data_IF_016588000971
#
_entry.id   IF_016588000971
#
_cell.length_a   1.000
_cell.length_b   1.000
_cell.length_c   1.000
_cell.angle_alpha   90.00
_cell.angle_beta   90.00
_cell.angle_gamma   90.00
#
_symmetry.space_group_name_H-M   'P 1'
#
loop_
_entity.id
_entity.type
_entity.pdbx_description
1 polymer ?
#
# COMPACT_ATOMS: atom_id res chain seq x y z
N UNK A 1 -19.58 -5.11 -15.55
CA UNK A 1 -18.65 -4.95 -14.67
C UNK A 1 -18.04 -6.12 -14.19
N UNK A 2 -16.74 -6.53 -14.31
CA UNK A 2 -16.08 -7.73 -13.98
C UNK A 2 -16.07 -7.87 -12.53
N UNK A 3 -15.34 -8.77 -11.91
CA UNK A 3 -15.39 -8.73 -10.03
C UNK A 3 -14.03 -8.11 -9.60
N UNK A 4 -13.48 -8.19 -10.92
CA UNK A 4 -11.96 -7.47 -10.32
C UNK A 4 -12.01 -6.12 -11.19
N UNK A 5 -12.91 -5.66 -11.62
CA UNK A 5 -13.23 -4.14 -11.93
C UNK A 5 -13.93 -3.38 -10.82
N UNK A 6 -14.51 -3.81 -10.40
CA UNK A 6 -15.09 -3.55 -8.76
C UNK A 6 -14.25 -3.61 -7.96
N UNK A 7 -13.72 -4.33 -7.42
CA UNK A 7 -12.49 -4.67 -6.58
C UNK A 7 -11.25 -2.96 -7.00
N UNK A 8 -11.37 -3.35 -8.40
CA UNK A 8 -10.19 -1.96 -8.48
C UNK A 8 -10.98 -0.55 -7.91
N UNK A 9 -12.50 -0.58 -8.30
CA UNK A 9 -12.67 0.93 -8.30
C UNK A 9 -12.91 1.09 -6.74
N UNK A 10 -13.25 0.39 -5.67
CA UNK A 10 -13.19 0.02 -4.33
C UNK A 10 -12.06 0.60 -3.89
N UNK A 11 -10.70 -0.25 -4.60
CA UNK A 11 -9.37 0.24 -4.02
C UNK A 11 -9.26 1.95 -3.96
N UNK A 12 -9.55 2.36 -5.51
CA UNK A 12 -9.29 3.49 -6.26
C UNK A 12 -10.37 4.75 -5.20
N UNK A 13 -11.46 4.11 -4.81
CA UNK A 13 -12.00 5.23 -3.95
C UNK A 13 -11.12 4.99 -2.95
N UNK A 14 -11.01 4.16 -1.85
CA UNK A 14 -9.88 4.26 -1.15
C UNK A 14 -8.82 4.87 -0.65
N UNK A 15 -7.97 4.39 -1.88
CA UNK A 15 -6.84 5.32 -2.43
C UNK A 15 -7.56 6.92 -1.93
N UNK A 16 -8.24 7.76 -3.35
CA UNK A 16 -8.66 8.72 -3.25
C UNK A 16 -8.96 9.50 -1.68
N UNK A 17 -9.81 8.62 -0.99
CA UNK A 17 -9.71 8.89 0.27
C UNK A 17 -8.18 9.12 1.56
N UNK A 18 -7.97 8.27 1.16
CA UNK A 18 -6.48 8.25 1.77
C UNK A 18 -5.77 9.53 1.65
N UNK A 19 -5.38 9.85 0.45
CA UNK A 19 -4.71 11.05 -0.02
C UNK A 19 -5.00 12.68 0.23
N UNK A 20 -6.69 12.35 0.51
CA UNK A 20 -6.99 13.60 0.46
C UNK A 20 -7.35 14.11 2.16
N UNK A 21 -6.95 12.65 3.07
CA UNK A 21 -7.20 13.03 4.44
C UNK A 21 -5.47 12.92 4.77
N UNK A 22 -4.64 12.59 4.11
CA UNK A 22 -3.04 13.25 4.33
C UNK A 22 -2.69 14.40 3.62
N UNK A 23 -2.94 14.61 2.57
CA UNK A 23 -2.96 16.16 1.83
C UNK A 23 -3.63 17.10 2.74
N UNK A 24 -4.92 17.11 3.59
CA UNK A 24 -4.99 17.61 4.33
C UNK A 24 -4.90 17.78 6.10
N UNK A 25 -3.47 16.72 6.24
CA UNK A 25 -2.90 16.72 7.39
C UNK A 25 -2.53 17.78 8.20
N UNK A 26 -3.11 18.36 9.55
CA UNK A 26 -2.79 19.37 10.11
C UNK A 26 -0.79 19.32 10.70
N UNK A 27 -1.02 17.99 11.23
CA UNK A 27 0.01 17.59 11.86
C UNK A 27 0.46 15.96 11.56
N UNK A 28 1.70 16.01 10.48
CA UNK A 28 2.09 14.54 10.19
C UNK A 28 2.50 13.76 11.20
N UNK A 29 2.89 14.54 12.49
CA UNK A 29 3.90 13.94 13.28
C UNK A 29 3.18 13.36 14.59
N UNK A 30 1.54 13.64 14.47
CA UNK A 30 0.36 12.77 15.71
C UNK A 30 0.69 11.45 15.46
N UNK A 31 1.04 11.15 16.64
CA UNK A 31 0.94 9.65 17.34
C UNK A 31 -0.29 8.85 17.01
N UNK A 32 0.02 7.76 16.26
CA UNK A 32 -1.20 7.08 16.12
C UNK A 32 -1.33 5.89 16.53
N UNK A 33 0.02 4.91 16.65
CA UNK A 33 0.12 4.05 17.65
C UNK A 33 1.53 4.39 18.63
N UNK A 34 1.97 3.59 19.54
CA UNK A 34 2.63 4.12 20.25
C UNK A 34 4.08 4.35 20.34
N UNK A 35 4.25 4.20 18.79
CA UNK A 35 6.21 4.36 18.11
C UNK A 35 5.87 4.84 16.84
N UNK A 36 4.48 4.67 16.48
CA UNK A 36 3.88 5.32 14.89
C UNK A 36 3.22 6.83 14.51
N UNK A 37 3.90 7.31 14.00
CA UNK A 37 3.25 8.95 13.95
C UNK A 37 1.90 8.88 12.75
N UNK A 38 1.57 9.48 12.18
CA UNK A 38 0.67 9.72 11.00
C UNK A 38 1.21 9.13 9.77
N UNK A 39 2.54 9.97 9.63
CA UNK A 39 3.00 9.33 8.49
C UNK A 39 4.09 8.63 8.75
N UNK A 40 4.30 7.83 9.77
CA UNK A 40 4.98 6.20 9.44
C UNK A 40 4.16 5.78 9.25
N UNK A 41 2.78 5.79 9.31
CA UNK A 41 1.34 4.81 9.20
C UNK A 41 1.28 4.98 7.19
N UNK A 42 1.56 6.61 6.83
CA UNK A 42 1.79 6.05 4.86
C UNK A 42 2.79 5.82 5.03
N UNK A 43 3.97 5.41 5.54
CA UNK A 43 5.37 5.54 4.67
C UNK A 43 4.91 3.76 4.90
N UNK A 44 4.40 2.88 5.92
CA UNK A 44 4.15 1.61 6.25
C UNK A 44 3.47 1.25 5.03
N UNK A 45 2.24 1.68 4.66
CA UNK A 45 1.07 1.68 3.83
C UNK A 45 1.74 1.60 2.29
N UNK A 46 2.58 2.74 2.19
CA UNK A 46 3.80 3.28 1.02
C UNK A 46 4.35 1.77 0.95
N UNK A 47 5.47 1.20 1.84
CA UNK A 47 6.46 0.20 1.42
C UNK A 47 5.66 -1.01 0.97
N UNK A 48 4.45 -1.13 1.45
CA UNK A 48 4.02 -2.41 1.20
C UNK A 48 2.94 -2.03 -0.07
N UNK A 49 2.43 -1.14 -0.56
CA UNK A 49 1.93 -0.47 -1.87
C UNK A 49 2.82 -0.77 -3.06
N UNK A 50 4.33 -0.05 -3.08
CA UNK A 50 5.14 -0.62 -3.72
C UNK A 50 5.93 -1.72 -4.01
N UNK A 51 5.39 -2.32 -2.73
CA UNK A 51 5.68 -3.77 -2.97
C UNK A 51 5.11 -4.76 -3.82
N UNK A 52 3.36 -4.71 -3.48
CA UNK A 52 2.58 -5.02 -4.64
C UNK A 52 2.94 -4.26 -6.06
N UNK A 53 3.13 -3.60 -6.28
CA UNK A 53 3.14 -2.77 -7.98
C UNK A 53 4.68 -3.20 -8.51
N UNK A 54 5.65 -3.47 -7.35
CA UNK A 54 6.67 -3.94 -8.16
C UNK A 54 6.48 -5.28 -8.60
N UNK A 55 5.83 -6.00 -7.98
CA UNK A 55 5.51 -7.88 -8.28
C UNK A 55 4.97 -8.01 -9.11
N UNK A 56 3.84 -6.90 -9.18
CA UNK A 56 2.23 -6.50 -10.27
C UNK A 56 3.39 -6.39 -11.91
N UNK A 57 4.25 -5.02 -11.65
CA UNK A 57 4.92 -4.84 -12.96
C UNK A 57 5.66 -6.28 -13.53
N UNK A 58 7.09 -6.56 -12.36
CA UNK A 58 7.96 -7.89 -12.44
C UNK A 58 6.93 -9.10 -13.58
N UNK A 59 5.57 -9.72 -12.97
CA UNK A 59 4.85 -10.79 -13.78
C UNK A 59 4.29 -10.08 -15.11
N UNK A 60 4.19 -8.84 -15.20
CA UNK A 60 3.43 -8.35 -16.60
C UNK A 60 4.47 -8.37 -17.35
N UNK A 61 5.68 -8.03 -16.99
CA UNK A 61 6.74 -7.89 -18.12
C UNK A 61 7.46 -9.19 -18.22
N UNK A 62 7.38 -10.19 -17.40
CA UNK A 62 7.86 -11.73 -18.22
C UNK A 62 9.06 -11.56 -16.74
N UNK A 63 9.73 -11.01 -15.78
CA UNK A 63 10.08 -10.49 -15.21
C UNK A 63 9.94 -11.60 -13.80
N UNK A 64 11.41 -12.09 -13.44
CA UNK A 64 10.56 -12.62 -11.89
C UNK A 64 10.84 -11.79 -10.61
N UNK A 65 9.40 -11.82 -9.96
CA UNK A 65 9.63 -11.43 -9.34
C UNK A 65 10.44 -11.46 -7.92
N UNK A 66 10.95 -10.40 -7.20
CA UNK A 66 11.46 -10.60 -5.64
C UNK A 66 10.87 -10.01 -4.53
N UNK A 67 9.67 -10.98 -4.22
CA UNK A 67 9.18 -10.95 -2.88
C UNK A 67 10.22 -10.40 -1.55
N UNK A 68 9.44 -9.62 -0.65
CA UNK A 68 9.76 -9.20 0.75
C UNK A 68 10.49 -10.61 1.50
N UNK A 69 11.54 -10.49 2.23
CA UNK A 69 12.17 -11.37 3.07
C UNK A 69 12.58 -11.22 4.27
N UNK A 70 11.56 -12.07 5.51
CA UNK A 70 12.18 -11.52 6.36
C UNK A 70 10.83 -11.49 7.56
N UNK A 71 10.86 -10.93 8.83
CA UNK A 71 9.78 -11.35 9.91
C UNK A 71 8.93 -10.02 9.45
N UNK A 72 7.78 -10.06 9.76
CA UNK A 72 6.83 -8.65 9.38
C UNK A 72 7.12 -7.43 10.06
N UNK A 73 7.33 -7.95 11.11
CA UNK A 73 8.41 -6.72 12.30
C UNK A 73 9.23 -6.01 11.73
N UNK A 74 10.22 -7.02 11.12
CA UNK A 74 11.46 -6.91 10.54
C UNK A 74 11.14 -5.38 9.20
N UNK A 75 10.36 -6.12 8.79
CA UNK A 75 10.01 -5.65 7.16
C UNK A 75 9.55 -3.88 7.60
N UNK A 76 8.60 -4.37 8.34
CA UNK A 76 7.58 -2.55 8.59
C UNK A 76 8.62 -2.12 9.12
N UNK A 77 9.19 -1.90 10.24
CA UNK A 77 10.56 -0.99 10.65
C UNK A 77 11.36 -0.73 9.37
N UNK A 78 11.95 -1.66 9.02
CA UNK A 78 12.92 -1.43 8.13
C UNK A 78 12.41 -0.44 6.71
N UNK A 79 11.26 -0.74 6.25
CA UNK A 79 10.35 0.27 5.40
C UNK A 79 10.16 1.45 6.07
N UNK A 80 9.88 1.89 7.44
CA UNK A 80 9.57 2.84 7.95
C UNK A 80 10.85 4.10 8.31
N UNK A 81 12.30 2.70 8.45
CA UNK A 81 13.39 3.70 8.68
C UNK A 81 13.51 4.37 7.55
N UNK A 82 13.54 3.31 6.13
CA UNK A 82 14.25 3.65 4.64
C UNK A 82 13.81 5.10 4.38
N UNK A 83 12.62 5.43 4.76
CA UNK A 83 11.85 6.93 3.87
C UNK A 83 11.91 7.48 5.13
N UNK A 84 12.11 7.28 6.45
CA UNK A 84 11.55 8.80 7.34
C UNK A 84 12.88 9.78 7.45
N UNK A 85 13.47 10.15 6.30
CA UNK A 85 14.31 11.13 5.70
C UNK A 85 12.97 12.03 4.51
N UNK A 86 12.38 11.05 4.04
CA UNK A 86 10.97 11.82 3.03
C UNK A 86 10.22 12.81 3.72
N UNK A 87 9.88 13.68 2.76
CA UNK A 87 8.76 14.75 3.20
C UNK A 87 7.27 13.80 3.25
N UNK A 88 6.58 14.18 3.94
CA UNK A 88 5.09 13.52 3.84
C UNK A 88 4.71 13.68 1.90
N UNK A 89 4.54 14.68 1.62
CA UNK A 89 4.61 14.80 0.10
C UNK A 89 4.97 13.80 -1.37
N UNK A 90 6.88 13.59 -0.42
CA UNK A 90 7.67 12.38 -1.15
C UNK A 90 6.88 11.22 -0.78
N UNK A 91 6.08 10.64 0.24
CA UNK A 91 5.84 9.61 0.45
C UNK A 91 4.23 9.21 -0.17
N UNK A 92 3.39 10.67 -0.17
CA UNK A 92 2.42 10.71 -0.98
C UNK A 92 2.51 10.39 -2.50
N UNK A 93 3.83 11.52 -3.11
CA UNK A 93 4.19 11.02 -4.81
C UNK A 93 4.29 9.50 -4.71
N UNK A 94 5.14 8.86 -4.09
CA UNK A 94 5.52 7.69 -4.05
C UNK A 94 4.35 6.52 -4.06
N UNK A 95 3.42 6.97 -2.84
CA UNK A 95 1.99 6.01 -2.71
C UNK A 95 1.22 6.00 -4.39
N UNK A 96 1.08 7.50 -4.55
CA UNK A 96 0.62 7.55 -5.73
C UNK A 96 0.95 6.96 -6.88
N UNK A 97 2.43 6.86 -7.27
CA UNK A 97 3.06 6.20 -8.65
C UNK A 97 3.12 5.00 -8.24
N UNK A 98 2.83 4.12 -7.08
CA UNK A 98 2.77 2.65 -6.83
C UNK A 98 1.53 2.28 -7.17
N UNK A 99 0.42 3.20 -6.62
CA UNK A 99 -1.07 3.00 -6.99
C UNK A 99 -1.16 3.06 -8.39
N UNK A 100 -0.65 3.64 -9.56
CA UNK A 100 -1.08 4.05 -10.95
C UNK A 100 -0.40 2.46 -11.61
N UNK A 101 0.71 2.63 -11.02
CA UNK A 101 0.90 0.97 -11.92
C UNK A 101 0.22 -0.62 -11.66
N UNK A 102 -0.38 -0.44 -10.27
CA UNK A 102 -1.30 -0.98 -10.04
C UNK A 102 -2.56 -1.15 -11.35
N UNK A 103 -2.38 0.26 -11.65
CA UNK A 103 -4.02 0.39 -11.86
C UNK A 103 -3.61 0.35 -13.66
N UNK A 104 -2.56 0.19 -14.16
CA UNK A 104 -2.13 0.27 -15.62
C UNK A 104 -1.82 -1.88 -15.48
N UNK A 105 -1.48 -2.17 -14.51
CA UNK A 105 -1.48 -3.81 -14.81
C UNK A 105 -1.94 -4.94 -14.36
N UNK A 106 -3.13 -3.95 -13.25
CA UNK A 106 -4.00 -5.18 -12.56
C UNK A 106 -5.09 -6.45 -13.96
N UNK A 107 -5.24 -5.70 -14.88
CA UNK A 107 -5.87 -6.21 -15.64
C UNK A 107 -5.01 -7.35 -16.95
N UNK A 108 -4.04 -7.48 -16.62
CA UNK A 108 -3.55 -8.09 -17.83
C UNK A 108 -3.72 -9.75 -17.65
N UNK A 109 -4.06 -10.33 -18.91
CA UNK A 109 -4.64 -11.36 -18.75
C UNK A 109 -3.75 -12.87 -18.27
N UNK A 110 -2.61 -12.59 -18.25
CA UNK A 110 -1.50 -13.25 -18.05
C UNK A 110 -1.38 -13.79 -16.42
N UNK A 111 -2.02 -12.58 -15.60
CA UNK A 111 -1.79 -12.53 -14.56
C UNK A 111 -2.73 -13.58 -13.77
N UNK A 112 -2.12 -14.57 -12.93
CA UNK A 112 -3.29 -15.85 -12.29
C UNK A 112 -3.00 -15.32 -10.64
N UNK A 113 -1.35 -15.72 -10.07
CA UNK A 113 -1.08 -15.14 -8.75
C UNK A 113 0.25 -14.21 -8.57
N UNK A 114 -0.03 -13.76 -7.60
CA UNK A 114 1.00 -12.31 -7.36
C UNK A 114 1.44 -12.63 -5.85
N UNK A 115 3.00 -12.42 -6.06
CA UNK A 115 3.21 -13.00 -4.50
C UNK A 115 3.45 -11.74 -3.53
N UNK A 116 3.11 -12.28 -2.48
CA UNK A 116 3.33 -11.68 -1.10
C UNK A 116 4.45 -10.96 -0.80
N UNK A 117 5.00 -11.93 -0.01
CA UNK A 117 6.06 -12.05 0.88
C UNK A 117 6.88 -13.85 0.56
N UNK A 118 8.26 -13.92 0.78
CA UNK A 118 8.61 -15.12 0.40
C UNK A 118 8.02 -15.93 1.85
N UNK A 119 7.68 -17.35 1.58
CA UNK A 119 7.08 -18.03 2.76
C UNK A 119 5.88 -17.99 3.04
N UNK A 120 4.94 -16.98 2.34
CA UNK A 120 3.33 -16.46 2.31
C UNK A 120 2.73 -17.14 1.24
N UNK A 121 1.71 -17.57 1.29
CA UNK A 121 0.89 -17.83 -0.04
C UNK A 121 0.96 -16.70 -0.78
N UNK A 122 0.90 -17.16 -2.39
CA UNK A 122 0.91 -15.70 -3.54
C UNK A 122 -0.81 -15.93 -3.71
N UNK A 123 -1.42 -14.37 -4.07
CA UNK A 123 -2.80 -14.13 -3.94
C UNK A 123 -3.18 -14.07 -5.86
N UNK A 124 -4.40 -13.82 -6.03
CA UNK A 124 -5.15 -14.02 -6.85
C UNK A 124 -4.75 -12.25 -6.95
N UNK A 125 -5.11 -11.84 -8.37
CA UNK A 125 -5.09 -10.33 -8.78
C UNK A 125 -6.57 -9.56 -7.31
N UNK A 126 -7.83 -10.27 -7.42
CA UNK A 126 -8.90 -10.33 -6.55
C UNK A 126 -8.60 -9.98 -5.45
N UNK A 127 -8.14 -11.42 -4.84
CA UNK A 127 -7.83 -11.39 -3.27
C UNK A 127 -7.16 -10.13 -2.55
N UNK A 128 -5.83 -9.97 -3.87
CA UNK A 128 -4.53 -9.02 -3.48
C UNK A 128 -5.42 -7.76 -3.62
N UNK A 129 -6.11 -7.13 -4.41
CA UNK A 129 -6.59 -5.79 -4.21
C UNK A 129 -7.99 -5.48 -3.05
N UNK A 130 -8.25 -6.82 -1.77
CA UNK A 130 -9.32 -7.14 -1.23
C UNK A 130 -8.03 -6.65 0.23
N UNK A 131 -7.40 -7.72 0.19
CA UNK A 131 -6.35 -7.70 1.46
C UNK A 131 -5.73 -6.00 0.98
N UNK A 132 -5.22 -4.89 0.22
CA UNK A 132 -4.70 -3.79 0.59
C UNK A 132 -5.99 -3.03 0.70
N UNK A 133 -7.04 -3.03 -0.01
CA UNK A 133 -8.34 -1.86 0.42
C UNK A 133 -8.60 -2.22 2.29
N UNK A 134 -8.49 -3.42 2.29
CA UNK A 134 -8.80 -3.50 4.07
C UNK A 134 -7.50 -3.45 4.89
N UNK A 135 -6.58 -3.00 4.77
CA UNK A 135 -5.42 -2.79 5.36
C UNK A 135 -5.57 -1.00 5.30
N UNK A 136 -5.56 -0.79 3.93
CA UNK A 136 -5.62 0.58 4.12
C UNK A 136 -6.99 1.49 4.93
N UNK A 137 -7.96 0.71 4.52
CA UNK A 137 -8.78 1.35 5.32
C UNK A 137 -8.70 0.80 6.81
N UNK A 138 -8.20 -0.04 7.33
CA UNK A 138 -7.88 -0.18 9.00
C UNK A 138 -7.14 1.13 9.27
N UNK A 139 -5.49 1.01 8.97
CA UNK A 139 -5.09 2.33 8.83
C UNK A 139 -5.35 3.89 9.08
N UNK A 140 -6.39 3.79 7.79
CA UNK A 140 -7.43 5.08 7.69
C UNK A 140 -8.30 5.29 8.87
N UNK A 141 -8.89 4.72 9.42
CA UNK A 141 -9.63 4.83 10.69
C UNK A 141 -8.56 5.02 11.47
N UNK A 142 -7.87 4.49 12.20
CA UNK A 142 -6.78 4.41 13.07
C UNK A 142 -6.04 5.95 13.10
N UNK A 143 -5.76 6.58 11.94
CA UNK A 143 -5.44 8.05 11.77
C UNK A 143 -6.80 8.85 11.78
N UNK A 144 -7.34 9.11 12.15
CA UNK A 144 -8.78 9.63 12.16
C UNK A 144 -8.80 9.05 13.45
N UNK A 145 -8.84 8.28 13.66
CA UNK A 145 -9.23 8.34 15.29
C UNK A 145 -8.18 9.46 15.87
N UNK A 146 -6.77 9.15 15.95
CA UNK A 146 -6.17 10.00 16.42
C UNK A 146 -6.14 11.66 16.46
N UNK A 147 -6.66 12.07 14.73
CA UNK A 147 -6.69 13.34 14.38
C UNK A 147 -7.78 13.97 15.94
N UNK A 148 -9.00 12.91 16.08
CA UNK A 148 -9.86 13.54 17.26
C UNK A 148 -9.51 13.71 18.16
N UNK A 149 -8.09 13.16 18.79
CA UNK A 149 -8.06 13.41 20.41
C UNK A 149 -7.33 14.57 20.86
#
# INVERSE_FOLDING_TARGET
>A
MSILGSKLDELNTTVAHLIDVYRALPDPDVPVYELWSAKDVLVHLTFWHESFARNLDDLVNGRKPSPLKGRLIDLNQGGVDAMAHLSLADVLGRFEAAHAIIQANIFNPTLTLIPYKKGSRDYTPEEHLDIVNAHINEHLRDVRKALKR
#
